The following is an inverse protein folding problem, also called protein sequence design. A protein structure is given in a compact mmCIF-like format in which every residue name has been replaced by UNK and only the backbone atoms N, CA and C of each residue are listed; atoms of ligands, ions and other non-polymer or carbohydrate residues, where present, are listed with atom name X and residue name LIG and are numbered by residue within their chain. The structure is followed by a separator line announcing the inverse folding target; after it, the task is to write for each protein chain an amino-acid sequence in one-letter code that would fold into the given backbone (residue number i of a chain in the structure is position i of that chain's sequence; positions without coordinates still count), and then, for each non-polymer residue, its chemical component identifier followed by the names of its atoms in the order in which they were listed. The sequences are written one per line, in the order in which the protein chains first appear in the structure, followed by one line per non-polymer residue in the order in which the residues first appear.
data_IF_727572473207
#
_entry.id   IF_727572473207
#
_cell.length_a   1.000
_cell.length_b   1.000
_cell.length_c   1.000
_cell.angle_alpha   90.00
_cell.angle_beta   90.00
_cell.angle_gamma   90.00
#
_symmetry.space_group_name_H-M   'P 1'
#
loop_
_entity.id
_entity.type
_entity.pdbx_description
1 polymer ?
#
# COMPACT_ATOMS: atom_id res chain seq x y z
N UNK A 1 -8.12 10.21 -41.53
CA UNK A 1 -7.15 10.51 -40.08
C UNK A 1 -8.19 11.40 -39.18
N UNK A 2 -9.41 11.62 -39.39
CA UNK A 2 -10.44 12.35 -38.44
C UNK A 2 -11.26 12.04 -37.69
N UNK A 3 -11.38 10.69 -37.42
CA UNK A 3 -12.69 9.87 -36.69
C UNK A 3 -11.81 8.93 -34.99
N UNK A 4 -10.43 8.79 -35.04
CA UNK A 4 -9.86 8.84 -33.83
C UNK A 4 -9.98 9.36 -32.84
N UNK A 5 -9.79 11.07 -33.30
CA UNK A 5 -9.34 12.21 -32.33
C UNK A 5 -10.84 12.20 -31.56
N UNK A 6 -12.07 12.31 -32.12
CA UNK A 6 -13.14 12.31 -31.29
C UNK A 6 -14.02 11.37 -30.25
N UNK A 7 -13.01 10.19 -30.27
CA UNK A 7 -13.50 9.27 -28.97
C UNK A 7 -12.78 9.12 -28.06
N UNK A 8 -11.12 9.99 -28.13
CA UNK A 8 -10.93 10.04 -26.68
C UNK A 8 -10.73 10.89 -25.89
N UNK A 9 -11.44 12.33 -26.57
CA UNK A 9 -12.29 13.36 -26.28
C UNK A 9 -13.28 13.24 -25.02
N UNK A 10 -14.01 12.46 -25.70
CA UNK A 10 -15.22 11.91 -25.07
C UNK A 10 -15.00 11.21 -23.44
N UNK A 11 -13.81 10.48 -23.40
CA UNK A 11 -13.31 9.57 -22.42
C UNK A 11 -13.37 10.26 -21.19
N UNK A 12 -12.56 11.30 -21.52
CA UNK A 12 -11.35 11.77 -20.70
C UNK A 12 -12.85 12.92 -19.93
N UNK A 13 -13.82 13.04 -20.60
CA UNK A 13 -14.81 13.92 -20.18
C UNK A 13 -15.41 13.21 -18.93
N UNK A 14 -16.08 12.21 -18.93
CA UNK A 14 -16.53 11.20 -18.59
C UNK A 14 -16.03 10.45 -16.91
N UNK A 15 -14.46 10.63 -16.87
CA UNK A 15 -14.15 10.78 -15.48
C UNK A 15 -14.25 12.33 -14.42
N UNK A 16 -14.68 13.51 -14.41
CA UNK A 16 -14.56 14.28 -14.09
C UNK A 16 -16.14 14.94 -13.66
N UNK A 17 -16.99 14.12 -13.27
CA UNK A 17 -18.08 14.38 -13.23
C UNK A 17 -18.74 13.68 -11.83
N UNK A 18 -17.71 12.72 -11.06
CA UNK A 18 -18.06 11.76 -10.08
C UNK A 18 -17.12 12.81 -8.70
N UNK A 19 -17.04 13.84 -9.02
CA UNK A 19 -16.34 14.32 -7.78
C UNK A 19 -17.34 15.20 -6.95
N UNK A 20 -17.94 14.26 -6.02
CA UNK A 20 -19.33 15.16 -4.87
C UNK A 20 -18.71 15.53 -3.62
N UNK A 21 -18.36 16.58 -3.27
CA UNK A 21 -18.09 17.22 -2.16
C UNK A 21 -17.93 16.40 -0.69
N UNK A 22 -16.39 16.37 -0.36
CA UNK A 22 -16.23 16.98 1.08
C UNK A 22 -15.12 18.17 1.05
N UNK A 23 -15.35 19.04 1.88
CA UNK A 23 -14.34 20.53 1.58
C UNK A 23 -13.31 19.82 2.96
N UNK A 24 -11.99 19.41 2.72
CA UNK A 24 -10.81 19.73 3.30
C UNK A 24 -9.91 20.38 2.58
N UNK A 25 -9.75 21.12 3.09
CA UNK A 25 -8.96 22.23 2.55
C UNK A 25 -7.24 22.09 1.98
N UNK A 26 -6.48 20.83 2.79
CA UNK A 26 -5.47 20.50 2.28
C UNK A 26 -5.37 19.21 1.64
N UNK A 27 -6.21 18.71 0.93
CA UNK A 27 -6.12 17.62 -0.67
C UNK A 27 -6.22 18.99 -1.84
N UNK A 28 -6.64 20.26 -1.78
CA UNK A 28 -6.84 20.86 -3.36
C UNK A 28 -6.04 21.43 -3.55
N UNK A 29 -5.15 21.59 -2.51
CA UNK A 29 -3.09 22.02 -2.77
C UNK A 29 -2.43 20.92 -3.84
N UNK A 30 -2.53 19.53 -3.37
CA UNK A 30 -1.87 19.04 -4.05
C UNK A 30 -2.31 18.52 -5.49
N UNK A 31 -3.82 18.16 -5.91
CA UNK A 31 -3.89 18.39 -6.80
C UNK A 31 -4.10 19.06 -8.17
N UNK A 32 -4.00 20.35 -7.29
CA UNK A 32 -3.53 21.72 -8.70
C UNK A 32 -2.21 21.91 -9.22
N UNK A 33 -1.06 21.42 -8.35
CA UNK A 33 0.07 20.95 -8.88
C UNK A 33 0.22 20.48 -9.73
N UNK A 34 -0.85 19.16 -9.99
CA UNK A 34 -0.52 17.93 -11.11
C UNK A 34 -1.09 18.29 -12.42
N UNK A 35 -1.89 19.96 -12.83
CA UNK A 35 -2.20 20.09 -13.78
C UNK A 35 -1.63 21.42 -14.31
N UNK A 36 -0.58 22.01 -13.30
CA UNK A 36 0.27 23.46 -14.13
C UNK A 36 1.29 22.95 -14.93
N UNK A 37 1.32 22.98 -16.09
CA UNK A 37 2.13 23.92 -17.54
C UNK A 37 3.51 22.68 -17.76
N UNK A 38 3.13 21.76 -18.78
CA UNK A 38 4.40 21.36 -19.33
C UNK A 38 5.07 22.35 -20.42
N UNK A 39 5.63 23.03 -19.66
CA UNK A 39 6.65 24.21 -20.14
C UNK A 39 7.85 22.98 -19.15
N UNK A 40 9.01 23.37 -19.64
CA UNK A 40 10.41 22.10 -19.59
C UNK A 40 10.79 23.79 -18.96
N UNK A 41 10.99 23.54 -17.74
CA UNK A 41 11.79 24.34 -16.69
C UNK A 41 12.92 23.17 -16.93
N UNK A 42 14.14 23.83 -17.49
CA UNK A 42 15.57 23.74 -17.18
C UNK A 42 15.51 22.94 -15.78
N UNK A 43 16.26 21.90 -15.12
CA UNK A 43 16.66 21.48 -14.13
C UNK A 43 17.54 23.33 -13.13
N UNK A 44 16.61 23.84 -12.48
CA UNK A 44 17.16 24.77 -11.50
C UNK A 44 18.33 24.06 -10.12
N UNK A 45 19.33 24.26 -10.32
CA UNK A 45 19.86 23.48 -9.35
C UNK A 45 19.33 24.40 -8.08
N UNK A 46 18.60 23.34 -6.92
CA UNK A 46 18.50 23.62 -5.92
C UNK A 46 19.63 24.02 -4.65
N UNK A 47 20.23 24.92 -4.74
CA UNK A 47 21.08 25.70 -4.54
C UNK A 47 20.80 25.48 -2.30
N UNK A 48 20.62 24.42 -2.26
CA UNK A 48 20.65 24.53 -0.61
C UNK A 48 21.40 25.38 0.21
N UNK A 49 20.72 26.21 0.68
CA UNK A 49 21.11 27.54 1.55
C UNK A 49 22.36 26.69 2.60
N UNK A 50 23.20 26.84 2.55
CA UNK A 50 24.45 26.68 3.12
C UNK A 50 24.51 27.06 4.87
N UNK A 51 22.92 27.98 5.30
CA UNK A 51 23.32 28.64 6.51
C UNK A 51 22.42 27.85 7.64
N UNK A 52 21.74 26.61 7.58
CA UNK A 52 21.49 25.69 7.71
C UNK A 52 22.50 24.91 8.49
N UNK A 53 23.46 25.45 9.63
CA UNK A 53 24.50 24.00 10.09
C UNK A 53 23.06 23.75 10.80
N UNK A 54 22.10 22.60 11.13
CA UNK A 54 21.38 22.01 12.11
C UNK A 54 23.04 21.19 11.72
N UNK A 55 22.85 21.27 13.94
CA UNK A 55 24.21 19.76 14.10
C UNK A 55 23.63 18.27 12.92
N UNK A 56 24.38 18.10 12.53
CA UNK A 56 24.13 16.66 12.07
C UNK A 56 24.18 15.60 13.30
N UNK A 57 22.78 14.87 13.56
CA UNK A 57 22.77 14.84 14.77
C UNK A 57 23.71 13.53 14.80
N UNK A 58 24.37 12.95 15.67
CA UNK A 58 25.58 11.75 15.55
C UNK A 58 24.65 10.57 15.15
N UNK A 59 25.21 9.67 13.99
CA UNK A 59 24.41 8.28 14.45
C UNK A 59 23.91 7.71 15.04
N UNK A 60 23.29 6.91 15.16
CA UNK A 60 23.20 5.79 16.54
C UNK A 60 24.34 4.35 15.76
N UNK A 61 25.01 4.40 16.64
CA UNK A 61 26.16 2.93 16.36
C UNK A 61 25.21 1.88 16.08
N UNK A 62 25.88 0.66 16.00
CA UNK A 62 25.13 -0.76 15.84
C UNK A 62 24.62 -1.37 16.89
N UNK A 63 25.85 -0.56 18.01
CA UNK A 63 25.49 -1.57 19.10
C UNK A 63 24.42 -0.91 19.95
N UNK A 64 24.51 0.39 19.81
CA UNK A 64 23.19 1.00 20.80
C UNK A 64 21.87 1.22 19.57
N UNK A 65 21.62 0.62 18.51
CA UNK A 65 20.09 0.62 18.10
C UNK A 65 18.95 -0.59 18.47
N UNK A 66 18.30 0.00 18.60
CA UNK A 66 17.03 -1.11 18.68
C UNK A 66 15.81 -0.22 17.98
N UNK A 67 15.45 -1.55 17.45
CA UNK A 67 14.21 -1.64 16.64
C UNK A 67 13.01 -2.08 17.20
N UNK A 68 11.86 -0.95 17.02
CA UNK A 68 10.38 -1.48 17.53
C UNK A 68 9.82 -1.58 15.87
N UNK A 69 8.87 -2.55 15.85
CA UNK A 69 7.89 -2.64 14.89
C UNK A 69 6.39 -3.20 15.51
N UNK A 70 5.49 -2.57 14.81
CA UNK A 70 4.09 -2.69 15.11
C UNK A 70 3.31 -3.45 13.87
N UNK A 71 2.55 -4.93 14.26
CA UNK A 71 2.57 -5.57 13.07
C UNK A 71 0.62 -5.24 13.52
N UNK A 72 -0.07 -5.37 12.29
CA UNK A 72 -1.69 -6.20 12.70
C UNK A 72 -1.72 -7.45 13.35
N UNK A 73 -0.89 -8.55 12.93
CA UNK A 73 -1.31 -9.76 13.49
C UNK A 73 -0.19 -10.67 13.57
N UNK A 74 0.11 -11.53 14.28
CA UNK A 74 1.38 -12.51 14.46
C UNK A 74 1.99 -13.06 13.07
N UNK A 75 2.84 -12.68 12.32
CA UNK A 75 3.45 -12.89 11.51
C UNK A 75 3.87 -14.65 11.30
N UNK A 76 3.85 -15.46 12.61
CA UNK A 76 4.36 -16.59 12.53
C UNK A 76 3.04 -17.26 11.23
N UNK A 77 2.01 -16.28 11.35
CA UNK A 77 0.97 -17.08 9.43
C UNK A 77 2.13 -17.31 8.39
N UNK A 78 2.78 -17.06 8.67
CA UNK A 78 3.56 -17.59 7.64
C UNK A 78 3.15 -16.78 5.81
N UNK A 79 2.35 -16.17 5.63
CA UNK A 79 2.16 -15.22 4.84
C UNK A 79 1.33 -13.63 4.79
N UNK A 80 0.76 -13.30 3.62
CA UNK A 80 0.29 -12.07 3.79
C UNK A 80 1.15 -10.61 4.22
N UNK A 81 0.33 -9.84 4.02
CA UNK A 81 0.77 -8.15 4.27
C UNK A 81 1.93 -8.54 5.33
N UNK A 82 1.70 -8.71 7.07
CA UNK A 82 2.42 -8.39 8.27
C UNK A 82 3.28 -9.81 7.85
N UNK A 83 3.26 -11.03 7.40
CA UNK A 83 4.52 -11.64 7.45
C UNK A 83 5.45 -10.77 6.39
N UNK A 84 5.41 -10.48 5.24
CA UNK A 84 6.18 -9.83 4.26
C UNK A 84 7.12 -8.65 4.86
N UNK A 85 5.84 -8.07 5.73
CA UNK A 85 6.71 -6.87 6.42
C UNK A 85 7.56 -7.43 7.42
N UNK A 86 7.62 -8.34 8.25
CA UNK A 86 8.58 -9.45 9.21
C UNK A 86 9.91 -9.76 8.81
N UNK A 87 9.15 -10.29 7.59
CA UNK A 87 10.58 -10.41 6.49
C UNK A 87 11.23 -9.58 6.42
N UNK A 88 11.24 -8.72 6.22
CA UNK A 88 11.89 -7.24 5.77
C UNK A 88 12.73 -6.68 7.30
N UNK A 89 12.22 -6.85 8.55
CA UNK A 89 12.84 -6.68 9.38
C UNK A 89 13.56 -7.69 9.71
N UNK A 90 13.81 -9.22 9.49
CA UNK A 90 14.18 -10.04 9.89
C UNK A 90 15.82 -9.87 8.57
N UNK A 91 15.36 -9.97 7.37
CA UNK A 91 16.40 -9.23 6.47
C UNK A 91 17.42 -8.00 7.14
N UNK A 92 16.04 -7.20 7.62
CA UNK A 92 17.42 -6.00 8.17
C UNK A 92 18.22 -6.29 9.36
N UNK A 93 17.11 -7.23 9.84
CA UNK A 93 18.23 -7.79 10.96
C UNK A 93 19.28 -8.70 10.77
N UNK A 94 19.65 -9.55 10.06
CA UNK A 94 20.52 -10.08 9.03
C UNK A 94 21.53 -9.28 8.39
N UNK A 95 21.34 -8.48 7.70
CA UNK A 95 22.28 -7.50 7.31
C UNK A 95 23.20 -6.73 8.07
N UNK A 96 22.32 -5.94 9.11
CA UNK A 96 23.05 -5.29 10.02
C UNK A 96 23.45 -6.11 11.06
N UNK A 97 23.23 -7.57 11.15
CA UNK A 97 23.89 -8.66 11.88
C UNK A 97 23.46 -7.77 13.36
N UNK A 98 22.43 -7.48 13.83
CA UNK A 98 21.69 -7.18 15.14
C UNK A 98 20.96 -8.75 16.16
N UNK A 99 21.22 -8.45 17.28
CA UNK A 99 20.58 -9.60 17.59
C UNK A 99 19.10 -9.51 18.23
N UNK A 100 18.82 -10.19 18.42
CA UNK A 100 17.33 -10.47 18.97
C UNK A 100 16.75 -10.01 19.86
N UNK A 101 17.41 -8.76 20.65
CA UNK A 101 17.05 -8.25 21.65
C UNK A 101 17.10 -6.54 21.31
N UNK A 102 17.61 -6.68 20.34
CA UNK A 102 17.43 -5.16 19.58
C UNK A 102 16.40 -5.09 18.37
N UNK A 103 14.98 -6.14 18.51
CA UNK A 103 14.06 -6.12 17.50
C UNK A 103 12.83 -6.64 18.66
N UNK A 104 11.88 -4.96 19.07
CA UNK A 104 10.67 -5.35 19.83
C UNK A 104 9.97 -5.40 18.84
N UNK A 105 9.09 -6.78 18.83
CA UNK A 105 7.65 -6.59 18.03
C UNK A 105 6.67 -6.57 18.90
N UNK A 106 5.30 -5.66 18.20
CA UNK A 106 4.41 -5.28 19.08
C UNK A 106 3.90 -6.37 17.68
N UNK A 107 2.85 -7.21 18.28
CA UNK A 107 2.00 -7.84 17.53
C UNK A 107 0.17 -7.52 17.70
N UNK A 108 -0.49 -8.19 17.14
CA UNK A 108 -2.07 -8.09 17.20
C UNK A 108 -2.59 -6.54 17.28
N UNK A 109 -1.93 -5.49 16.51
CA UNK A 109 -1.99 -3.95 17.69
C UNK A 109 -3.00 -3.44 16.02
N UNK A 110 -4.31 -3.51 16.74
CA UNK A 110 -5.11 -3.24 15.89
C UNK A 110 -5.08 -1.28 15.51
N UNK A 111 -5.38 -1.42 14.29
CA UNK A 111 -5.27 -0.03 13.18
C UNK A 111 -6.12 0.78 13.78
N UNK A 112 -7.66 0.49 13.56
CA UNK A 112 -8.27 1.15 14.10
C UNK A 112 -8.54 2.23 15.32
N UNK A 113 -7.94 1.26 16.58
CA UNK A 113 -7.64 2.01 17.63
C UNK A 113 -6.35 2.66 17.86
N UNK A 114 -6.59 4.10 17.73
CA UNK A 114 -5.38 5.13 17.97
C UNK A 114 -4.63 5.28 19.43
N UNK A 115 -5.92 4.40 20.54
CA UNK A 115 -4.69 4.71 22.13
C UNK A 115 -4.03 3.30 21.82
N UNK A 116 -4.80 1.56 21.25
CA UNK A 116 -3.97 0.58 20.77
C UNK A 116 -2.69 0.98 20.62
N UNK A 117 -2.61 1.76 19.75
CA UNK A 117 -1.51 1.90 18.55
C UNK A 117 -0.40 3.06 19.31
N UNK A 118 -1.04 4.05 20.04
CA UNK A 118 0.02 4.85 21.06
C UNK A 118 0.39 4.07 22.14
N UNK A 119 -0.39 3.05 22.82
CA UNK A 119 0.67 2.14 23.47
C UNK A 119 1.48 1.71 22.87
N UNK A 120 1.48 0.72 22.41
CA UNK A 120 2.41 0.02 21.63
C UNK A 120 3.73 0.51 21.05
N UNK A 121 3.65 1.73 20.72
CA UNK A 121 4.67 3.16 20.25
C UNK A 121 5.41 3.43 21.76
N UNK A 122 4.47 3.78 22.91
CA UNK A 122 5.21 4.15 23.86
C UNK A 122 5.77 3.04 24.91
N UNK A 123 5.39 1.37 24.85
CA UNK A 123 6.31 0.11 25.28
C UNK A 123 7.14 0.09 23.85
N UNK A 124 7.26 0.43 22.78
CA UNK A 124 8.97 0.51 22.51
C UNK A 124 9.57 1.28 22.67
N UNK A 125 9.09 2.77 22.85
CA UNK A 125 9.81 3.68 23.31
C UNK A 125 10.53 3.50 24.73
N UNK A 126 9.57 2.84 25.71
CA UNK A 126 10.11 2.15 27.06
C UNK A 126 10.79 1.24 26.69
N UNK A 127 11.16 0.59 26.04
CA UNK A 127 11.91 -0.94 25.78
C UNK A 127 13.23 -0.37 25.41
N UNK A 128 13.38 0.89 24.98
CA UNK A 128 14.99 1.40 24.95
C UNK A 128 15.03 1.66 22.98
N UNK A 129 13.83 1.32 22.08
CA UNK A 129 13.45 1.57 20.60
C UNK A 129 14.06 3.15 20.23
N UNK A 130 14.89 3.03 19.05
CA UNK A 130 15.10 4.36 18.90
C UNK A 130 15.06 4.81 17.47
N UNK A 131 14.60 3.55 16.80
CA UNK A 131 13.78 3.99 15.26
C UNK A 131 12.55 2.48 15.55
N UNK A 132 11.43 3.00 14.91
CA UNK A 132 10.14 2.93 15.27
C UNK A 132 9.38 2.26 14.05
N UNK A 133 9.19 1.02 13.05
CA UNK A 133 8.32 1.09 11.98
C UNK A 133 6.85 0.72 12.59
N UNK A 134 6.13 1.70 11.81
CA UNK A 134 4.61 1.27 11.74
C UNK A 134 4.30 0.58 10.02
N UNK A 135 3.62 -0.24 10.57
CA UNK A 135 3.08 -0.91 8.87
C UNK A 135 2.10 -0.92 8.79
N UNK A 136 1.18 -0.44 9.30
CA UNK A 136 -0.38 -0.38 8.31
C UNK A 136 -0.56 1.39 8.38
N UNK A 137 -1.45 1.61 7.10
CA UNK A 137 -2.57 2.65 7.18
C UNK A 137 -2.57 3.42 8.70
N UNK A 138 -3.70 2.52 8.71
CA UNK A 138 -4.26 3.24 10.12
C UNK A 138 -3.30 3.67 11.59
N UNK A 139 -2.03 3.24 11.56
CA UNK A 139 -0.95 4.00 12.59
C UNK A 139 -0.51 4.74 12.17
N UNK A 140 -0.94 5.53 10.62
CA UNK A 140 -0.10 6.76 10.59
C UNK A 140 -0.47 7.93 11.16
N UNK A 141 -1.85 8.55 11.54
CA UNK A 141 -1.85 9.75 12.37
C UNK A 141 -1.34 9.79 13.82
N UNK A 142 -1.00 8.40 14.58
CA UNK A 142 -0.86 8.15 15.87
C UNK A 142 0.57 8.42 15.78
N UNK A 143 1.56 7.60 14.68
CA UNK A 143 2.82 7.71 14.32
C UNK A 143 3.03 9.70 14.19
N UNK A 144 2.60 10.04 13.42
CA UNK A 144 2.56 11.44 13.48
C UNK A 144 2.94 12.34 14.83
N UNK A 145 1.59 11.63 15.35
CA UNK A 145 1.85 12.57 16.38
C UNK A 145 2.69 12.40 17.46
N UNK A 146 3.37 11.04 17.49
CA UNK A 146 3.90 10.27 18.67
C UNK A 146 5.75 10.74 18.02
N UNK A 147 5.50 11.17 16.44
CA UNK A 147 7.12 11.54 16.02
C UNK A 147 7.14 12.96 16.82
N UNK A 148 6.01 13.78 17.10
CA UNK A 148 6.08 15.32 17.22
C UNK A 148 6.50 14.76 18.82
N UNK A 149 5.65 14.15 19.65
CA UNK A 149 6.16 13.80 21.21
C UNK A 149 7.21 13.73 21.63
N UNK A 150 7.96 12.65 20.26
CA UNK A 150 9.39 12.05 20.60
C UNK A 150 10.34 12.33 19.77
N UNK A 151 10.56 13.71 19.67
CA UNK A 151 11.76 14.17 18.46
C UNK A 151 13.15 13.47 18.82
N UNK A 152 13.71 12.30 19.31
CA UNK A 152 14.86 11.69 19.32
C UNK A 152 15.02 10.33 19.38
N UNK A 153 13.48 9.69 18.52
CA UNK A 153 13.31 8.39 18.04
C UNK A 153 12.58 8.98 16.81
N UNK A 154 13.42 7.81 15.80
CA UNK A 154 13.04 7.55 14.86
C UNK A 154 11.53 6.87 14.19
N UNK A 155 10.47 7.46 13.25
CA UNK A 155 9.28 6.52 13.09
C UNK A 155 9.62 6.91 11.49
N UNK A 156 9.43 5.35 11.13
CA UNK A 156 9.29 4.71 9.36
C UNK A 156 7.89 4.10 9.51
N UNK A 157 7.07 4.75 8.67
CA UNK A 157 5.70 4.63 8.22
C UNK A 157 5.56 3.37 6.82
N UNK A 158 4.97 2.45 7.06
CA UNK A 158 4.39 2.11 5.63
C UNK A 158 3.64 2.39 4.94
N UNK A 159 3.17 2.16 4.32
CA UNK A 159 2.10 3.10 3.34
C UNK A 159 2.17 4.40 3.64
N UNK A 160 0.69 5.26 3.64
CA UNK A 160 0.87 6.14 4.41
C UNK A 160 1.12 7.18 3.19
N UNK A 161 0.74 8.56 3.71
CA UNK A 161 1.76 9.88 2.73
C UNK A 161 2.04 10.67 4.12
N UNK A 162 2.24 10.63 5.26
CA UNK A 162 3.04 11.77 6.31
C UNK A 162 4.07 11.28 6.07
N UNK A 163 4.80 12.94 6.82
CA UNK A 163 6.14 12.92 7.20
C UNK A 163 6.32 14.63 7.39
N UNK A 164 7.16 14.59 8.64
CA UNK A 164 7.61 16.33 8.90
C UNK A 164 8.94 16.79 8.99
N UNK A 165 9.54 15.72 7.86
CA UNK A 165 11.13 15.93 7.31
C UNK A 165 12.30 16.01 8.45
N UNK A 166 11.61 15.84 9.90
CA UNK A 166 12.76 15.64 10.67
C UNK A 166 12.72 13.88 11.30
N UNK A 167 12.03 12.84 11.97
CA UNK A 167 12.17 11.93 12.48
C UNK A 167 11.37 11.10 12.59
N UNK A 168 10.03 11.68 11.44
CA UNK A 168 9.38 11.01 10.82
C UNK A 168 9.27 10.59 9.42
N UNK A 169 9.32 9.92 8.53
CA UNK A 169 9.04 9.35 7.10
C UNK A 169 7.84 8.20 6.72
N UNK A 170 7.41 8.12 5.59
CA UNK A 170 6.82 7.03 4.93
C UNK A 170 7.83 6.26 3.88
N UNK A 171 7.16 4.68 3.81
CA UNK A 171 7.62 4.42 2.71
C UNK A 171 6.63 3.80 2.06
N UNK A 172 6.83 3.73 0.33
CA UNK A 172 5.91 2.61 -0.14
C UNK A 172 5.93 2.27 -1.13
N UNK A 173 6.08 0.69 -1.39
CA UNK A 173 6.24 0.31 -3.25
C UNK A 173 5.74 0.77 -4.44
N UNK A 174 6.42 0.88 -5.48
CA UNK A 174 5.09 1.38 -6.10
C UNK A 174 4.28 0.21 -6.86
N UNK A 175 3.51 -0.57 -6.00
CA UNK A 175 2.98 -1.34 -5.89
C UNK A 175 1.90 -2.09 -7.47
N UNK A 176 1.48 -0.42 -7.62
CA UNK A 176 0.36 -0.11 -8.81
C UNK A 176 1.39 -0.57 -10.05
N UNK A 177 2.76 -0.78 -10.09
CA UNK A 177 3.61 -1.18 -11.43
C UNK A 177 3.20 -2.47 -11.87
N UNK A 178 3.50 -3.64 -10.56
CA UNK A 178 3.29 -4.82 -10.24
C UNK A 178 1.90 -5.46 -10.72
N UNK A 179 0.93 -4.69 -10.46
CA UNK A 179 -0.27 -4.54 -10.38
C UNK A 179 -1.05 -4.26 -12.12
N UNK A 180 0.03 -3.26 -12.60
CA UNK A 180 -0.13 -3.19 -14.73
C UNK A 180 0.38 -4.71 -15.16
N UNK A 181 1.62 -4.86 -14.64
CA UNK A 181 2.00 -6.17 -15.12
C UNK A 181 1.15 -7.39 -15.48
N UNK A 182 0.68 -7.19 -13.88
CA UNK A 182 -0.49 -8.76 -13.64
C UNK A 182 -1.54 -8.40 -14.16
N UNK A 183 -1.96 -7.19 -14.62
CA UNK A 183 -3.30 -7.23 -15.35
C UNK A 183 -2.88 -7.59 -16.47
N UNK A 184 -1.54 -7.30 -17.53
CA UNK A 184 -1.42 -7.42 -18.73
C UNK A 184 -1.83 -9.49 -18.88
N UNK A 185 -0.76 -9.95 -17.99
CA UNK A 185 -0.61 -11.34 -17.73
C UNK A 185 -2.84 -11.66 -17.98
N UNK A 186 -3.42 -11.10 -16.67
CA UNK A 186 -4.84 -11.68 -16.90
C UNK A 186 -5.31 -11.35 -18.09
N UNK A 187 -4.97 -10.50 -18.73
CA UNK A 187 -5.60 -9.96 -20.10
C UNK A 187 -5.04 -11.05 -21.18
N UNK A 188 -3.91 -11.23 -21.31
CA UNK A 188 -3.58 -12.27 -22.06
C UNK A 188 -3.80 -13.67 -22.01
N UNK A 189 -4.65 -14.02 -20.86
CA UNK A 189 -4.80 -15.13 -20.23
C UNK A 189 -6.52 -15.30 -20.41
N UNK A 190 -6.84 -14.81 -20.26
CA UNK A 190 -8.90 -14.67 -19.92
C UNK A 190 -9.49 -15.47 -21.21
N UNK A 191 -10.15 -15.91 -21.06
CA UNK A 191 -11.21 -16.94 -22.42
C UNK A 191 -12.38 -15.98 -22.06
N UNK A 192 -12.74 -16.12 -21.32
CA UNK A 192 -14.37 -15.33 -21.41
C UNK A 192 -14.45 -13.79 -21.57
N UNK A 193 -13.33 -12.90 -21.17
CA UNK A 193 -13.28 -11.63 -21.03
C UNK A 193 -13.67 -11.01 -20.33
N UNK A 194 -13.65 -12.28 -18.53
CA UNK A 194 -13.92 -11.61 -17.72
C UNK A 194 -13.11 -12.09 -16.77
N UNK A 195 -12.49 -11.02 -15.72
CA UNK A 195 -11.61 -10.85 -14.63
C UNK A 195 -11.92 -10.43 -13.64
N UNK A 196 -12.01 -11.39 -12.24
CA UNK A 196 -12.28 -10.96 -11.09
C UNK A 196 -11.23 -10.28 -10.07
N UNK A 197 -11.57 -9.18 -9.68
CA UNK A 197 -10.99 -8.66 -8.93
C UNK A 197 -11.42 -8.54 -7.45
N UNK A 198 -10.85 -9.04 -5.87
CA UNK A 198 -11.25 -9.17 -4.49
C UNK A 198 -10.92 -7.55 -4.06
N UNK A 199 -11.20 -6.77 -3.93
CA UNK A 199 -10.61 -5.05 -3.25
C UNK A 199 -11.07 -5.51 -2.09
N UNK A 200 -10.22 -5.21 -0.59
CA UNK A 200 -9.93 -4.54 0.42
C UNK A 200 -10.56 -4.13 1.07
N UNK A 201 -10.88 -2.40 0.09
CA UNK A 201 -11.17 -1.41 0.57
C UNK A 201 -12.52 -0.81 -1.15
N UNK A 202 -12.96 0.20 -0.44
CA UNK A 202 -13.87 0.97 -1.46
C UNK A 202 -12.99 1.91 -2.63
N UNK A 203 -13.48 2.93 -3.39
CA UNK A 203 -13.02 4.07 -3.43
C UNK A 203 -12.35 4.97 -2.88
N UNK A 204 -12.73 5.03 -1.44
CA UNK A 204 -12.46 5.65 -1.03
C UNK A 204 -10.25 5.19 -0.16
N UNK A 205 -10.39 4.38 -0.43
CA UNK A 205 -9.37 3.83 -0.22
C UNK A 205 -7.83 3.88 -1.42
N UNK A 206 -7.10 5.17 -1.14
CA UNK A 206 -6.16 5.47 -2.72
C UNK A 206 -5.32 4.36 -3.07
N UNK A 207 -4.64 3.46 -2.19
CA UNK A 207 -3.92 1.86 -2.42
C UNK A 207 -4.64 1.44 -3.58
N UNK A 208 -6.01 0.93 -2.67
CA UNK A 208 -6.38 -0.25 -3.40
C UNK A 208 -7.06 0.54 -4.69
N UNK A 209 -7.88 1.66 -4.85
CA UNK A 209 -8.15 2.52 -6.40
C UNK A 209 -7.36 2.44 -7.18
N UNK A 210 -5.58 2.70 -6.51
CA UNK A 210 -4.88 3.49 -7.66
C UNK A 210 -4.20 1.42 -8.23
N UNK A 211 -4.29 0.39 -7.37
CA UNK A 211 -4.25 -1.25 -7.89
C UNK A 211 -4.71 -1.42 -8.95
N UNK A 212 -6.53 -1.43 -8.75
CA UNK A 212 -7.70 -1.86 -9.36
C UNK A 212 -6.88 -1.26 -10.63
N UNK A 213 -7.25 0.43 -10.63
CA UNK A 213 -6.86 1.07 -12.03
C UNK A 213 -5.73 0.98 -12.75
N UNK A 214 -4.56 0.41 -12.07
CA UNK A 214 -3.38 0.06 -13.05
C UNK A 214 -3.59 -1.14 -13.26
N UNK A 215 -4.56 -2.43 -12.77
CA UNK A 215 -4.41 -3.86 -12.86
C UNK A 215 -5.43 -3.62 -14.19
N UNK A 216 -6.65 -2.89 -14.17
CA UNK A 216 -7.25 -2.61 -15.37
C UNK A 216 -6.96 -2.04 -16.66
N UNK A 217 -5.92 -0.98 -16.37
CA UNK A 217 -4.90 -0.71 -17.64
C UNK A 217 -4.12 -1.18 -18.41
N UNK A 218 -3.69 -1.90 -17.48
CA UNK A 218 -2.77 -3.43 -17.78
C UNK A 218 -3.67 -4.49 -18.57
N UNK A 219 -4.69 -5.19 -18.10
CA UNK A 219 -5.73 -6.04 -18.55
C UNK A 219 -5.94 -5.10 -20.07
N UNK A 220 -6.30 -4.07 -20.46
CA UNK A 220 -6.97 -3.17 -21.03
C UNK A 220 -5.85 -3.08 -22.57
N UNK A 221 -4.69 -2.84 -22.30
CA UNK A 221 -3.71 -2.64 -22.86
C UNK A 221 -3.30 -3.94 -23.86
N UNK A 222 -4.07 -4.83 -23.63
CA UNK A 222 -3.48 -6.25 -24.47
C UNK A 222 -4.96 -7.13 -24.82
N UNK A 223 -6.22 -6.62 -24.13
CA UNK A 223 -6.97 -7.26 -24.60
C UNK A 223 -8.28 -5.99 -23.68
N UNK A 224 -9.07 -5.64 -24.90
CA UNK A 224 -9.88 -3.80 -25.11
C UNK A 224 -10.99 -4.44 -24.88
N UNK A 225 -11.43 -5.99 -24.99
CA UNK A 225 -12.90 -7.01 -24.75
C UNK A 225 -13.20 -7.04 -23.37
N UNK A 226 -11.82 -7.68 -22.90
CA UNK A 226 -12.15 -7.99 -21.18
C UNK A 226 -12.93 -6.92 -20.05
N UNK A 227 -13.27 -7.53 -19.55
CA UNK A 227 -13.89 -6.56 -18.40
C UNK A 227 -13.15 -7.17 -16.82
N UNK A 228 -13.19 -6.06 -15.89
CA UNK A 228 -12.65 -6.25 -14.53
C UNK A 228 -13.85 -5.91 -13.89
N UNK A 229 -14.23 -7.24 -13.01
CA UNK A 229 -15.28 -7.10 -11.89
C UNK A 229 -15.05 -7.29 -10.15
N UNK A 230 -15.18 -5.93 -9.81
CA UNK A 230 -14.60 -5.90 -8.66
C UNK A 230 -15.76 -5.80 -7.64
N UNK A 231 -15.39 -6.79 -6.42
CA UNK A 231 -16.19 -7.32 -5.46
C UNK A 231 -15.30 -6.51 -4.13
N UNK A 232 -15.88 -5.88 -2.74
CA UNK A 232 -15.30 -5.13 -2.06
C UNK A 232 -15.40 -6.02 -0.72
N UNK A 233 -14.58 -6.40 0.19
CA UNK A 233 -14.63 -7.04 0.88
C UNK A 233 -14.98 -5.72 2.54
N UNK A 234 -14.52 -4.61 2.60
CA UNK A 234 -14.06 -3.82 3.29
C UNK A 234 -13.67 -4.24 4.52
N UNK A 235 -12.01 -4.98 4.09
CA UNK A 235 -11.68 -5.44 5.64
C UNK A 235 -10.47 -6.05 4.30
N UNK A 236 -9.09 -5.70 4.83
CA UNK A 236 -7.65 -6.37 5.11
C UNK A 236 -7.54 -7.68 4.59
N UNK A 237 -8.43 -8.20 5.83
CA UNK A 237 -8.28 -9.64 6.49
C UNK A 237 -9.69 -9.93 6.96
N UNK A 238 -10.56 -11.04 5.80
CA UNK A 238 -11.80 -11.34 6.06
C UNK A 238 -12.23 -12.43 5.89
N UNK A 239 -11.17 -13.51 6.12
CA UNK A 239 -11.02 -14.74 4.95
C UNK A 239 -12.72 -15.27 4.46
N UNK A 240 -13.61 -15.46 4.84
CA UNK A 240 -14.92 -15.73 4.61
C UNK A 240 -15.62 -14.88 4.18
N UNK A 241 -15.23 -13.64 3.62
CA UNK A 241 -15.66 -12.38 2.94
C UNK A 241 -14.96 -12.43 1.41
N UNK A 242 -13.65 -12.81 1.73
CA UNK A 242 -12.93 -12.57 0.56
C UNK A 242 -13.60 -14.16 -0.09
N UNK A 243 -13.22 -15.34 0.31
CA UNK A 243 -14.01 -16.36 -0.20
C UNK A 243 -15.51 -15.67 -0.87
N UNK A 244 -16.52 -15.77 -0.33
CA UNK A 244 -17.64 -15.38 -0.83
C UNK A 244 -17.72 -13.98 -2.20
N UNK A 245 -16.71 -13.44 -1.72
CA UNK A 245 -16.61 -12.09 -3.33
C UNK A 245 -15.67 -13.15 -4.19
N UNK A 246 -14.87 -14.17 -3.99
CA UNK A 246 -14.28 -14.53 -5.14
C UNK A 246 -15.40 -15.86 -5.94
N UNK A 247 -16.26 -16.12 -4.51
CA UNK A 247 -16.93 -17.26 -5.29
C UNK A 247 -18.18 -16.66 -6.35
N UNK A 248 -18.99 -15.74 -5.96
CA UNK A 248 -19.46 -14.55 -6.81
C UNK A 248 -18.85 -14.44 -8.22
N UNK A 249 -17.51 -13.76 -8.32
CA UNK A 249 -16.74 -13.28 -9.20
C UNK A 249 -17.00 -15.00 -10.30
N UNK A 250 -16.63 -15.87 -9.51
CA UNK A 250 -16.27 -16.80 -10.67
C UNK A 250 -18.12 -17.55 -11.15
N UNK A 251 -18.99 -17.25 -10.45
CA UNK A 251 -20.31 -17.70 -10.84
C UNK A 251 -20.52 -16.80 -11.30
N UNK A 252 -20.21 -15.41 -12.11
CA UNK A 252 -20.43 -14.91 -13.07
C UNK A 252 -19.74 -15.27 -14.21
N UNK A 253 -18.72 -16.24 -14.00
CA UNK A 253 -17.89 -16.49 -15.20
C UNK A 253 -16.50 -16.14 -15.54
N UNK A 254 -15.97 -14.85 -14.26
CA UNK A 254 -14.77 -15.02 -14.45
C UNK A 254 -13.72 -16.55 -14.44
N UNK A 255 -12.58 -16.16 -14.67
CA UNK A 255 -11.85 -17.00 -15.37
C UNK A 255 -9.98 -16.47 -14.83
N UNK A 256 -10.10 -15.51 -14.56
CA UNK A 256 -8.85 -14.45 -13.59
C UNK A 256 -9.50 -14.21 -12.57
N UNK A 257 -9.01 -14.73 -11.50
CA UNK A 257 -9.07 -14.09 -10.23
C UNK A 257 -8.08 -13.43 -9.47
N UNK A 258 -7.98 -11.91 -9.54
CA UNK A 258 -7.03 -11.61 -8.55
C UNK A 258 -7.45 -10.53 -7.25
N UNK A 259 -6.54 -10.01 -6.66
CA UNK A 259 -6.99 -9.94 -5.32
C UNK A 259 -6.32 -8.55 -5.01
N UNK A 260 -6.76 -7.87 -3.96
CA UNK A 260 -5.98 -6.74 -2.78
C UNK A 260 -6.38 -6.99 -1.22
N UNK A 261 -6.17 -8.52 -0.77
CA UNK A 261 -6.61 -9.01 0.60
C UNK A 261 -5.59 -9.25 1.05
N UNK A 262 -5.59 -10.19 2.56
CA UNK A 262 -4.45 -10.62 3.19
C UNK A 262 -4.26 -12.28 3.35
N UNK A 263 -5.35 -12.87 2.75
CA UNK A 263 -5.58 -14.01 2.67
C UNK A 263 -5.48 -15.07 1.58
N UNK A 264 -5.23 -16.17 1.04
CA UNK A 264 -5.23 -16.87 -0.30
C UNK A 264 -6.11 -17.52 -0.59
N UNK A 265 -7.84 -17.06 0.26
CA UNK A 265 -8.50 -17.93 -0.24
C UNK A 265 -9.02 -17.58 -1.51
N UNK A 266 -8.83 -16.65 -2.06
CA UNK A 266 -9.47 -16.64 -3.50
C UNK A 266 -8.48 -17.36 -4.56
N UNK A 267 -7.12 -17.48 -4.70
CA UNK A 267 -6.21 -18.08 -4.81
C UNK A 267 -6.70 -19.99 -4.80
N UNK A 268 -6.88 -20.33 -3.69
CA UNK A 268 -7.51 -21.27 -3.51
C UNK A 268 -8.64 -21.55 -4.53
N UNK A 269 -9.72 -20.93 -4.32
CA UNK A 269 -11.06 -21.42 -4.73
C UNK A 269 -10.80 -21.28 -6.11
N UNK A 270 -10.01 -20.20 -6.80
CA UNK A 270 -9.82 -20.22 -8.34
C UNK A 270 -8.78 -21.68 -8.45
N UNK A 271 -8.06 -22.30 -7.99
CA UNK A 271 -7.40 -23.05 -8.20
C UNK A 271 -8.67 -24.15 -8.29
N UNK A 272 -9.29 -24.70 -7.09
CA UNK A 272 -10.40 -25.31 -7.22
C UNK A 272 -11.49 -25.35 -8.58
N UNK A 273 -11.00 -24.72 -8.71
CA UNK A 273 -12.52 -24.28 -9.98
C UNK A 273 -11.69 -24.26 -11.32
N UNK A 274 -10.50 -24.39 -11.15
CA UNK A 274 -9.23 -25.14 -12.71
C UNK A 274 -9.54 -23.60 -13.34
N UNK A 275 -9.13 -22.30 -12.76
CA UNK A 275 -9.36 -21.10 -13.26
C UNK A 275 -8.02 -20.39 -13.00
N UNK A 276 -7.22 -18.98 -13.54
CA UNK A 276 -6.09 -18.73 -13.05
C UNK A 276 -6.52 -17.43 -11.73
N UNK A 277 -5.74 -17.90 -10.89
CA UNK A 277 -5.64 -17.43 -9.63
C UNK A 277 -4.13 -16.47 -9.98
N UNK A 278 -4.38 -14.79 -9.19
CA UNK A 278 -3.21 -14.04 -8.93
C UNK A 278 -3.17 -13.40 -7.68
N UNK A 279 -2.23 -13.61 -6.93
CA UNK A 279 -2.08 -13.13 -5.46
C UNK A 279 -1.37 -11.73 -5.30
N UNK A 280 -1.21 -11.70 -4.05
CA UNK A 280 -0.98 -10.42 -3.25
C UNK A 280 0.12 -10.08 -1.92
N UNK A 281 1.07 -9.67 -2.53
CA UNK A 281 1.76 -9.34 -1.22
C UNK A 281 3.35 -10.46 -0.71
N UNK A 282 2.93 -11.45 -1.24
CA UNK A 282 3.87 -12.54 -0.55
C UNK A 282 3.54 -13.67 -1.58
N UNK A 283 3.81 -15.13 -2.19
CA UNK A 283 3.82 -16.04 -2.74
C UNK A 283 2.68 -16.86 -1.89
N UNK A 284 1.76 -16.83 -3.01
CA UNK A 284 0.17 -17.28 -2.55
C UNK A 284 0.11 -18.65 -3.49
N UNK A 285 1.15 -19.40 -4.00
CA UNK A 285 1.32 -20.89 -4.90
C UNK A 285 1.09 -21.93 -4.17
#
# INVERSE_FOLDING_TARGET
MGSFLKKVTVLVMACMLLSGCSKDTQLDDYATNLTGNNSRQSAQEVTVDKEQTETVKKGISKDEIKVGVLHLSDPVAGSGYTYTHDLGIQGMQQNLGLSDSQIVRKINVDDSDEEATEKAIKECIDAGCNIIFTTSWGYMKTTAKMAEEYPDVYFSHGTGCMSNGRNFNNYFGRIYQARYLSGIVAGMNTKTDKIGYVAAMDSSNSEVTGGIDAFALGVYSVNTDAKVYVKVTNSWYAPEAENEAAEVLLDMGCDVITQHCDTSYPQTLAQERGVYGIGYNSDMS
#
